data_IF_792651329755
#
_entry.id   IF_792651329755
#
_cell.length_a   1.000
_cell.length_b   1.000
_cell.length_c   1.000
_cell.angle_alpha   90.00
_cell.angle_beta   90.00
_cell.angle_gamma   90.00
#
_symmetry.space_group_name_H-M   'P 1'
#
loop_
_entity.id
_entity.type
_entity.pdbx_description
1 polymer ?
#
# COMPACT_ATOMS: atom_id res chain seq x y z
N UNK A 1 15.06 -9.70 -8.34
CA UNK A 1 13.96 -8.44 -8.30
C UNK A 1 13.14 -8.87 -7.30
N UNK A 2 12.70 -8.06 -5.80
CA UNK A 2 11.90 -8.56 -4.96
C UNK A 2 10.35 -8.61 -5.52
N UNK A 3 10.00 -10.17 -5.93
CA UNK A 3 8.39 -10.29 -6.19
C UNK A 3 7.50 -10.25 -5.12
N UNK A 4 8.26 -9.56 -4.10
CA UNK A 4 6.98 -10.08 -2.89
C UNK A 4 6.97 -8.87 -2.04
N UNK A 5 5.87 -8.26 -1.97
CA UNK A 5 5.37 -6.95 -1.45
C UNK A 5 4.03 -7.32 0.10
N UNK A 6 4.02 -6.65 0.64
CA UNK A 6 3.34 -6.13 1.33
C UNK A 6 2.72 -5.20 1.85
N UNK A 7 1.75 -4.41 1.83
CA UNK A 7 1.13 -3.74 2.20
C UNK A 7 0.11 -3.48 3.63
N UNK A 8 -0.17 -2.47 4.07
CA UNK A 8 -1.47 -2.14 5.32
C UNK A 8 -2.10 -1.26 4.41
N UNK A 9 -3.28 -1.61 4.05
CA UNK A 9 -3.88 -0.03 4.17
C UNK A 9 -5.05 0.06 4.99
N UNK A 10 -5.73 1.05 4.95
CA UNK A 10 -6.48 1.33 6.18
C UNK A 10 -7.61 1.35 5.18
N UNK A 11 -9.05 1.56 5.20
CA UNK A 11 -10.23 1.45 3.77
C UNK A 11 -11.48 2.05 4.27
N UNK A 12 -11.73 3.10 4.03
CA UNK A 12 -13.46 3.27 4.42
C UNK A 12 -14.57 2.84 3.63
N UNK A 13 -14.52 2.33 2.68
CA UNK A 13 -15.31 1.74 1.24
C UNK A 13 -14.19 0.52 0.44
N UNK A 14 -14.54 -0.29 0.31
CA UNK A 14 -13.90 -1.19 -0.50
C UNK A 14 -14.28 -0.88 -1.73
N UNK A 15 -15.39 -0.30 -2.52
CA UNK A 15 -16.01 -0.37 -3.14
C UNK A 15 -15.94 1.60 -3.52
N UNK A 16 -16.21 1.98 -4.81
CA UNK A 16 -16.13 2.82 -5.37
C UNK A 16 -16.82 3.26 -6.75
N UNK A 17 -17.37 4.43 -7.46
CA UNK A 17 -17.68 4.46 -8.40
C UNK A 17 -16.56 4.84 -9.65
N UNK A 18 -16.46 3.72 -11.01
CA UNK A 18 -15.46 4.32 -11.77
C UNK A 18 -15.31 5.72 -12.03
N UNK A 19 -16.14 6.16 -12.22
CA UNK A 19 -16.09 7.78 -12.44
C UNK A 19 -15.34 8.36 -11.49
N UNK A 20 -15.80 8.16 -10.33
CA UNK A 20 -14.51 8.81 -9.36
C UNK A 20 -13.80 8.17 -9.17
N UNK A 21 -13.11 6.84 -9.26
CA UNK A 21 -11.96 7.16 -9.79
C UNK A 21 -10.86 7.99 -10.71
N UNK A 22 -11.52 7.86 -11.88
CA UNK A 22 -10.98 8.17 -13.22
C UNK A 22 -10.71 9.74 -13.02
N UNK A 23 -11.36 10.66 -12.41
CA UNK A 23 -11.75 11.50 -11.94
C UNK A 23 -10.24 11.98 -10.87
N UNK A 24 -10.19 11.16 -9.65
CA UNK A 24 -8.75 11.11 -9.15
C UNK A 24 -7.45 10.80 -9.71
N UNK A 25 -8.08 9.85 -10.27
CA UNK A 25 -6.53 9.65 -11.23
C UNK A 25 -6.18 10.75 -12.32
N UNK A 26 -6.84 11.29 -13.17
CA UNK A 26 -6.54 12.26 -13.78
C UNK A 26 -6.35 13.59 -12.95
N UNK A 27 -6.38 14.45 -12.04
CA UNK A 27 -6.33 15.01 -10.99
C UNK A 27 -4.64 14.71 -10.38
N UNK A 28 -4.44 13.46 -10.31
CA UNK A 28 -3.36 13.15 -10.22
C UNK A 28 -2.10 13.03 -11.45
N UNK A 29 -2.40 13.05 -12.59
CA UNK A 29 -1.92 12.95 -13.48
C UNK A 29 -1.27 14.15 -13.71
N UNK A 30 -2.42 15.22 -13.87
CA UNK A 30 -2.41 16.55 -13.92
C UNK A 30 -1.64 17.29 -13.30
N UNK A 31 -1.20 16.91 -11.54
CA UNK A 31 -0.57 17.20 -10.81
C UNK A 31 0.84 16.53 -10.96
N UNK A 32 1.02 15.50 -11.05
CA UNK A 32 2.04 15.27 -12.16
C UNK A 32 2.95 15.39 -13.36
N UNK A 33 2.31 16.20 -14.33
CA UNK A 33 2.51 16.83 -15.51
C UNK A 33 2.90 18.33 -15.09
N UNK A 34 1.91 18.80 -14.16
CA UNK A 34 2.36 20.03 -14.03
C UNK A 34 4.22 20.35 -12.76
N UNK A 35 4.14 19.41 -12.42
CA UNK A 35 5.52 19.29 -11.46
C UNK A 35 6.32 19.04 -12.93
N UNK A 36 6.03 18.03 -13.42
CA UNK A 36 7.37 17.50 -14.39
C UNK A 36 7.63 18.57 -15.54
N UNK A 37 6.79 19.39 -16.00
CA UNK A 37 6.51 20.26 -17.52
C UNK A 37 6.82 21.62 -17.29
N UNK A 38 5.61 22.09 -15.91
CA UNK A 38 5.42 23.10 -15.80
C UNK A 38 3.97 23.60 -16.56
N UNK A 39 3.28 24.60 -16.26
CA UNK A 39 2.73 25.21 -17.00
C UNK A 39 2.48 25.51 -18.83
N UNK A 40 3.30 24.77 -19.08
CA UNK A 40 3.53 24.68 -20.45
C UNK A 40 3.34 23.56 -21.00
N UNK A 41 3.46 22.20 -20.40
CA UNK A 41 2.65 21.40 -20.66
C UNK A 41 1.12 20.79 -20.81
N UNK A 42 0.27 21.74 -21.03
CA UNK A 42 -1.01 21.91 -20.44
C UNK A 42 -1.94 21.95 -21.52
N UNK A 43 -1.89 20.77 -22.55
CA UNK A 43 -3.29 20.84 -23.50
C UNK A 43 -4.95 20.72 -22.49
N UNK A 44 -5.50 21.45 -23.06
CA UNK A 44 -6.74 21.41 -22.30
C UNK A 44 -8.11 20.06 -22.85
N UNK A 45 -7.41 19.41 -23.69
CA UNK A 45 -7.89 17.95 -24.48
C UNK A 45 -8.29 17.36 -23.17
N UNK A 46 -8.75 17.62 -22.30
CA UNK A 46 -9.62 16.17 -21.84
C UNK A 46 -9.59 15.17 -22.48
N UNK A 47 -9.03 13.94 -22.43
CA UNK A 47 -8.95 13.20 -23.22
C UNK A 47 -10.36 12.40 -23.15
N UNK A 48 -11.21 12.79 -24.00
CA UNK A 48 -13.02 12.40 -23.78
C UNK A 48 -13.19 10.76 -23.70
N UNK A 49 -12.82 10.69 -22.15
CA UNK A 49 -13.00 9.74 -20.99
C UNK A 49 -13.99 8.72 -21.84
N UNK A 50 -13.60 7.89 -22.46
CA UNK A 50 -15.24 6.63 -22.58
C UNK A 50 -16.09 6.81 -21.59
N UNK A 51 -17.33 6.84 -22.13
CA UNK A 51 -18.74 6.96 -21.37
C UNK A 51 -18.31 5.24 -20.78
N UNK A 52 -18.42 4.94 -21.40
CA UNK A 52 -18.14 3.07 -21.02
C UNK A 52 -18.36 3.34 -19.66
N UNK A 53 -19.45 2.74 -19.06
CA UNK A 53 -19.08 1.94 -17.55
C UNK A 53 -18.60 2.87 -16.53
N UNK A 54 -19.26 4.37 -16.63
CA UNK A 54 -19.16 5.15 -15.94
C UNK A 54 -19.17 5.12 -14.39
N UNK A 55 -21.00 4.63 -14.33
CA UNK A 55 -21.29 4.70 -13.06
C UNK A 55 -21.42 2.81 -12.85
N UNK A 56 -20.27 2.06 -13.25
CA UNK A 56 -19.72 0.57 -12.75
C UNK A 56 -18.97 1.14 -11.45
N UNK A 57 -19.15 -0.27 -10.48
CA UNK A 57 -18.34 0.23 -9.04
C UNK A 57 -16.98 -0.42 -9.58
N UNK A 58 -15.91 0.02 -8.73
CA UNK A 58 -14.83 -1.07 -9.19
C UNK A 58 -13.99 -0.99 -7.65
N UNK A 59 -14.12 -2.33 -7.21
CA UNK A 59 -13.39 -3.08 -6.19
C UNK A 59 -11.72 -2.54 -5.39
N UNK A 60 -11.66 -2.47 -4.32
CA UNK A 60 -10.45 -2.48 -4.29
C UNK A 60 -9.55 -3.59 -4.88
N UNK A 61 -9.96 -4.61 -4.98
CA UNK A 61 -9.58 -5.69 -5.15
C UNK A 61 -9.03 -5.77 -6.82
N UNK A 62 -9.96 -5.23 -7.37
CA UNK A 62 -9.83 -4.68 -9.08
C UNK A 62 -8.97 -3.87 -9.55
N UNK A 63 -9.10 -3.00 -8.50
CA UNK A 63 -7.87 -1.65 -8.63
C UNK A 63 -6.66 -2.24 -8.24
N UNK A 64 -5.95 -2.99 -7.22
CA UNK A 64 -4.85 -4.09 -6.98
C UNK A 64 -4.64 -4.38 -8.51
N UNK A 65 -5.34 -5.33 -8.99
CA UNK A 65 -4.98 -5.72 -10.13
C UNK A 65 -4.66 -5.36 -11.02
N UNK A 66 -5.40 -4.59 -11.52
CA UNK A 66 -5.18 -2.83 -12.35
C UNK A 66 -3.69 -2.73 -12.11
N UNK A 67 -3.15 -2.13 -10.85
CA UNK A 67 -1.72 -1.49 -10.52
C UNK A 67 -0.58 -3.08 -10.57
N UNK A 68 -0.95 -4.01 -10.32
CA UNK A 68 -0.15 -5.51 -10.48
C UNK A 68 -0.36 -5.57 -12.34
N UNK A 69 -1.25 -5.29 -12.82
CA UNK A 69 -1.21 -5.91 -14.13
C UNK A 69 -0.43 -5.01 -14.79
N UNK A 70 -0.79 -2.99 -15.07
CA UNK A 70 -0.01 -2.23 -15.37
C UNK A 70 1.21 -2.34 -15.28
N UNK A 71 1.76 -2.29 -14.07
CA UNK A 71 3.36 -2.80 -13.87
C UNK A 71 4.12 -3.98 -14.38
N UNK A 72 3.36 -4.68 -14.18
CA UNK A 72 3.32 -6.69 -15.35
C UNK A 72 4.15 -6.13 -17.07
N UNK A 73 3.17 -5.01 -17.49
CA UNK A 73 3.31 -4.67 -18.88
C UNK A 73 4.44 -3.74 -18.84
N UNK A 74 4.70 -2.74 -18.36
CA UNK A 74 5.65 -1.74 -17.76
C UNK A 74 6.97 -2.39 -18.18
N UNK A 75 7.16 -3.31 -17.00
CA UNK A 75 8.70 -4.53 -16.90
C UNK A 75 8.78 -4.97 -17.91
N UNK A 76 7.56 -5.65 -18.66
CA UNK A 76 7.95 -6.65 -19.31
C UNK A 76 8.42 -5.93 -20.84
N UNK A 77 7.42 -4.50 -21.26
CA UNK A 77 8.26 -3.62 -22.09
C UNK A 77 9.71 -3.40 -21.58
N UNK A 78 9.97 -2.51 -20.21
CA UNK A 78 11.19 -2.51 -20.58
C UNK A 78 12.55 -3.90 -20.68
N UNK A 79 12.27 -4.87 -20.16
CA UNK A 79 13.10 -6.09 -20.20
C UNK A 79 12.48 -6.62 -21.41
N UNK A 80 12.21 -6.30 -22.09
CA UNK A 80 11.76 -7.52 -23.63
C UNK A 80 11.27 -9.08 -22.89
N UNK A 81 10.43 -8.64 -22.17
CA UNK A 81 10.29 -10.33 -21.19
C UNK A 81 8.56 -10.21 -21.31
N UNK A 82 8.26 -11.66 -21.30
CA UNK A 82 6.80 -12.17 -21.31
C UNK A 82 6.67 -12.38 -20.31
N UNK A 83 5.06 -13.00 -20.09
CA UNK A 83 4.27 -13.69 -18.75
C UNK A 83 4.20 -12.37 -17.43
N UNK A 84 4.17 -13.59 -16.37
CA UNK A 84 3.32 -13.17 -15.46
C UNK A 84 4.59 -12.64 -14.46
N UNK A 85 4.52 -11.71 -13.73
CA UNK A 85 5.64 -11.74 -12.69
C UNK A 85 5.02 -11.63 -11.35
N UNK A 86 3.78 -11.55 -11.00
CA UNK A 86 2.97 -11.31 -9.66
C UNK A 86 2.32 -13.47 -9.68
N UNK A 87 2.50 -13.16 -8.51
CA UNK A 87 1.38 -14.78 -8.33
C UNK A 87 -0.27 -14.72 -8.27
N UNK A 88 -0.84 -15.50 -8.94
CA UNK A 88 -1.89 -15.48 -9.14
C UNK A 88 -2.87 -15.59 -7.70
N UNK A 89 -2.35 -15.66 -6.94
CA UNK A 89 -2.89 -15.23 -5.26
C UNK A 89 -2.22 -14.15 -4.09
N UNK A 90 -3.28 -13.56 -3.55
CA UNK A 90 -3.06 -12.54 -3.05
C UNK A 90 -2.96 -13.31 -1.79
N UNK A 91 -2.66 -13.47 -0.70
CA UNK A 91 -2.81 -13.91 0.46
C UNK A 91 -3.65 -12.03 1.79
N UNK A 92 -4.94 -12.13 2.18
CA UNK A 92 -5.11 -11.05 2.73
C UNK A 92 -5.75 -11.47 3.73
N UNK A 93 -5.25 -10.66 5.29
CA UNK A 93 -5.60 -10.79 6.80
C UNK A 93 -6.27 -9.51 7.17
N UNK A 94 -7.90 -9.56 7.75
CA UNK A 94 -8.12 -8.53 8.50
C UNK A 94 -7.34 -7.82 9.69
N UNK A 95 -7.26 -6.65 9.48
CA UNK A 95 -6.76 -5.93 10.84
C UNK A 95 -6.96 -6.07 12.21
N UNK A 96 -8.13 -6.89 12.08
CA UNK A 96 -8.97 -7.10 13.97
C UNK A 96 -8.14 -9.09 13.37
N UNK A 97 -7.86 -9.35 14.33
CA UNK A 97 -8.06 -10.99 14.76
C UNK A 97 -8.98 -10.90 16.20
N UNK A 98 -10.21 -11.20 15.73
CA UNK A 98 -11.16 -12.14 16.82
C UNK A 98 -10.41 -12.85 17.43
N UNK A 99 -9.76 -13.63 17.47
CA UNK A 99 -8.43 -14.89 18.05
C UNK A 99 -8.14 -14.04 19.44
N UNK A 100 -7.95 -14.82 20.36
CA UNK A 100 -7.93 -14.63 21.75
C UNK A 100 -6.41 -14.23 21.64
N UNK A 101 -6.01 -13.27 21.39
CA UNK A 101 -4.03 -13.06 21.97
C UNK A 101 -3.88 -13.76 23.28
N UNK A 102 -3.61 -15.04 23.50
CA UNK A 102 -3.14 -14.84 25.13
C UNK A 102 -1.82 -14.27 24.87
N UNK A 103 -1.32 -13.27 25.58
CA UNK A 103 0.26 -12.64 25.67
C UNK A 103 0.94 -13.31 26.93
N UNK A 104 1.74 -13.97 26.41
CA UNK A 104 2.69 -14.77 27.39
C UNK A 104 3.35 -13.23 28.66
N UNK A 105 3.47 -13.45 29.81
CA UNK A 105 4.11 -12.41 29.93
C UNK A 105 5.62 -12.76 30.22
N UNK A 106 6.54 -12.00 30.91
CA UNK A 106 7.86 -12.18 30.44
C UNK A 106 8.53 -13.22 31.65
N UNK A 107 7.47 -13.30 32.59
CA UNK A 107 7.43 -14.72 33.96
C UNK A 107 7.04 -15.93 33.06
N UNK A 108 6.78 -16.38 31.52
CA UNK A 108 6.17 -17.44 31.10
C UNK A 108 4.05 -17.73 31.35
N UNK A 109 3.95 -16.96 32.43
CA UNK A 109 2.43 -16.91 32.56
C UNK A 109 1.77 -16.49 31.42
N UNK A 110 0.41 -17.17 30.99
CA UNK A 110 -0.71 -16.70 30.05
C UNK A 110 -1.45 -15.01 31.01
N UNK A 111 -1.10 -14.18 30.07
CA UNK A 111 -2.03 -13.09 30.58
C UNK A 111 -3.36 -13.35 30.17
N UNK A 112 -4.52 -13.75 30.79
CA UNK A 112 -5.58 -13.51 30.67
C UNK A 112 -6.91 -12.12 30.47
N UNK A 113 -5.73 -11.05 30.22
CA UNK A 113 -6.59 -10.00 30.21
C UNK A 113 -6.74 -9.41 28.95
N UNK A 114 -7.94 -9.84 28.81
CA UNK A 114 -8.91 -9.28 27.54
C UNK A 114 -8.91 -7.98 27.30
N UNK A 115 -8.07 -7.84 26.52
CA UNK A 115 -7.88 -6.15 25.88
C UNK A 115 -8.06 -6.50 24.26
N UNK A 116 -9.08 -5.17 24.15
CA UNK A 116 -9.59 -5.24 22.68
C UNK A 116 -8.56 -4.33 22.18
N UNK A 117 -7.81 -3.78 22.84
CA UNK A 117 -6.59 -3.50 22.05
C UNK A 117 -5.59 -4.32 21.72
N UNK A 118 -5.93 -5.39 20.48
CA UNK A 118 -5.11 -6.10 19.97
C UNK A 118 -4.18 -5.01 19.21
N UNK A 119 -3.12 -5.05 19.28
CA UNK A 119 -1.98 -4.38 18.80
C UNK A 119 -1.65 -4.64 17.58
N UNK A 120 -2.50 -5.39 16.92
CA UNK A 120 -2.51 -6.05 15.52
C UNK A 120 -1.69 -5.40 14.62
N UNK A 121 -2.46 -4.06 14.25
CA UNK A 121 -2.08 -3.07 13.24
C UNK A 121 -0.62 -2.95 13.56
N UNK A 122 0.07 -2.62 14.78
CA UNK A 122 1.24 -2.35 14.60
C UNK A 122 1.81 -3.52 14.45
N UNK A 123 1.56 -4.62 15.05
CA UNK A 123 2.44 -5.92 15.01
C UNK A 123 2.69 -6.14 13.47
N UNK A 124 1.50 -6.42 12.98
CA UNK A 124 1.62 -6.20 10.89
C UNK A 124 3.13 -5.24 10.53
N UNK A 125 2.66 -3.93 11.21
CA UNK A 125 3.82 -2.76 10.09
C UNK A 125 5.20 -3.46 10.98
N UNK A 126 5.11 -3.96 11.92
CA UNK A 126 6.53 -4.17 12.28
C UNK A 126 7.01 -5.37 11.63
N UNK A 127 6.60 -6.57 11.46
CA UNK A 127 6.29 -6.84 10.40
C UNK A 127 6.93 -6.66 9.33
N UNK A 128 6.28 -5.94 8.37
CA UNK A 128 6.55 -5.60 7.41
C UNK A 128 7.56 -5.06 7.10
N UNK A 129 8.53 -4.26 8.42
CA UNK A 129 9.46 -3.03 8.33
C UNK A 129 10.72 -4.36 8.26
N UNK A 130 10.82 -4.92 9.13
CA UNK A 130 11.49 -6.22 9.78
C UNK A 130 11.73 -7.15 8.63
N UNK A 131 11.14 -6.81 7.63
CA UNK A 131 10.94 -8.56 6.76
C UNK A 131 12.58 -8.07 5.98
N UNK A 132 12.82 -7.20 5.44
CA UNK A 132 14.01 -6.54 4.58
C UNK A 132 15.47 -7.16 5.60
N UNK A 133 15.13 -7.23 6.99
CA UNK A 133 16.42 -8.06 8.01
C UNK A 133 16.34 -9.17 7.94
N UNK A 134 15.15 -9.90 8.08
CA UNK A 134 14.71 -11.10 8.54
C UNK A 134 14.98 -12.05 6.69
N UNK A 135 15.39 -11.34 5.93
CA UNK A 135 15.97 -11.50 4.58
C UNK A 135 17.19 -11.59 4.38
N UNK A 136 18.24 -11.12 5.53
CA UNK A 136 19.13 -10.75 5.46
C UNK A 136 19.78 -9.57 4.35
N UNK A 137 18.64 -8.51 3.79
CA UNK A 137 18.97 -7.66 2.70
C UNK A 137 19.48 -6.44 3.50
N UNK A 138 19.38 -6.25 4.59
CA UNK A 138 20.10 -4.69 5.05
C UNK A 138 20.13 -5.26 7.04
N UNK A 139 20.76 -4.06 7.66
CA UNK A 139 20.67 -4.30 9.39
C UNK A 139 20.19 -3.83 10.18
N UNK A 140 19.17 -2.86 8.84
CA UNK A 140 18.46 -1.95 9.62
C UNK A 140 16.70 -1.93 8.98
N UNK A 141 15.79 -1.46 9.46
CA UNK A 141 14.77 -1.40 8.60
C UNK A 141 14.68 -0.07 7.65
N UNK A 142 15.55 1.27 8.40
CA UNK A 142 15.57 2.35 7.85
C UNK A 142 16.59 2.17 6.74
N UNK A 143 17.40 1.21 6.64
CA UNK A 143 18.36 1.34 5.67
C UNK A 143 17.49 0.40 3.89
N UNK A 144 16.76 0.10 4.44
CA UNK A 144 15.30 -0.73 3.33
C UNK A 144 15.02 0.64 2.77
N UNK A 145 15.34 1.19 1.50
CA UNK A 145 15.04 2.40 1.10
C UNK A 145 13.62 2.05 -0.02
N UNK A 146 12.88 1.18 0.12
CA UNK A 146 11.65 0.42 -0.42
C UNK A 146 10.48 0.49 0.62
N UNK A 147 10.78 0.55 1.49
CA UNK A 147 9.60 0.48 3.04
C UNK A 147 9.55 2.30 3.32
N UNK A 148 7.85 2.09 3.91
CA UNK A 148 7.93 3.62 4.41
C UNK A 148 8.37 3.65 6.04
N UNK A 149 9.55 2.15 6.26
CA UNK A 149 10.56 2.93 7.63
C UNK A 149 10.93 4.05 7.90
N UNK A 150 11.49 4.71 7.13
CA UNK A 150 12.44 5.58 6.70
C UNK A 150 11.53 7.14 7.31
N UNK A 151 10.04 7.03 6.50
CA UNK A 151 8.91 7.71 7.80
C UNK A 151 8.76 7.79 8.23
N UNK A 152 8.18 6.74 8.90
CA UNK A 152 8.21 6.66 10.37
C UNK A 152 8.93 6.53 11.20
N UNK A 153 10.15 7.25 11.22
CA UNK A 153 11.89 7.14 11.89
C UNK A 153 11.84 8.54 11.48
N UNK A 154 10.82 9.28 10.70
CA UNK A 154 11.17 10.82 10.38
C UNK A 154 12.45 11.45 9.59
N UNK A 155 12.97 10.20 8.74
CA UNK A 155 14.25 10.91 8.39
C UNK A 155 13.90 11.36 6.60
N UNK A 156 12.68 10.59 6.10
CA UNK A 156 12.44 10.66 4.52
C UNK A 156 10.77 10.10 4.23
N UNK A 157 10.30 11.00 3.98
CA UNK A 157 8.99 10.23 3.38
C UNK A 157 8.47 10.59 1.91
N UNK A 158 8.23 9.41 1.29
CA UNK A 158 8.21 9.72 -0.25
C UNK A 158 6.82 10.19 -0.75
N UNK A 159 6.10 10.13 0.36
CA UNK A 159 4.27 10.56 -0.07
C UNK A 159 3.90 9.36 -0.26
N UNK A 160 4.38 8.19 -0.83
CA UNK A 160 3.42 7.26 -0.87
C UNK A 160 2.34 6.88 0.19
N UNK A 161 2.96 6.87 1.20
CA UNK A 161 2.39 5.89 2.65
C UNK A 161 1.68 7.44 3.51
N UNK A 162 1.00 7.48 4.00
CA UNK A 162 0.48 8.23 4.44
C UNK A 162 0.73 7.90 6.31
N UNK A 163 2.23 8.42 7.01
CA UNK A 163 2.82 8.08 8.08
C UNK A 163 1.92 9.02 9.04
N UNK A 164 1.45 9.97 8.64
CA UNK A 164 0.72 10.67 10.00
C UNK A 164 -0.83 9.67 10.37
N UNK A 165 -1.49 9.09 9.43
CA UNK A 165 -2.66 8.54 9.73
C UNK A 165 -2.49 7.10 10.14
N UNK A 166 -1.10 6.72 9.36
CA UNK A 166 -0.33 5.36 10.31
C UNK A 166 -0.28 5.28 11.84
N UNK A 167 0.44 6.39 12.11
CA UNK A 167 0.71 7.13 13.49
C UNK A 167 -0.53 6.96 13.99
N UNK A 168 -1.57 7.41 13.81
CA UNK A 168 -2.91 8.04 14.96
C UNK A 168 -3.22 6.45 14.83
N UNK A 169 -3.62 5.63 13.63
CA UNK A 169 -4.31 4.07 13.57
C UNK A 169 -3.61 3.32 14.76
N UNK A 170 -2.04 3.21 14.51
CA UNK A 170 -1.11 2.24 16.35
C UNK A 170 -1.08 2.98 16.99
N UNK A 171 -1.29 4.23 17.45
CA UNK A 171 -1.32 4.78 18.61
C UNK A 171 0.35 4.96 19.06
N UNK A 172 0.83 5.03 18.05
CA UNK A 172 2.59 5.55 17.83
C UNK A 172 2.27 7.45 17.87
N UNK A 173 2.36 8.33 19.02
CA UNK A 173 2.41 9.56 19.05
C UNK A 173 4.13 10.36 18.37
#
# INVERSE_FOLDING_TARGET
MPTHFHWQIYVHKDFIERKTLRNHVEEVERQRLKNKYGEKGFTNSSPTLFKVNENSLVSLNEAIGILQRTYTRALNKERNWTGSVFRADCKSKDGWSEEFITVAKSNGKADFRFTIDNNYGYTCMKYIHENPIKAGLVNATINWKYSSARGYAGLENDGICNVEMGRTIIGIK
#
